data_IF_030734345118
#
_entry.id   IF_030734345118
#
_cell.length_a   1.000
_cell.length_b   1.000
_cell.length_c   1.000
_cell.angle_alpha   90.00
_cell.angle_beta   90.00
_cell.angle_gamma   90.00
#
_symmetry.space_group_name_H-M   'P 1'
#
loop_
_entity.id
_entity.type
_entity.pdbx_description
1 polymer ?
#
# COMPACT_ATOMS: atom_id res chain seq x y z
N UNK A 1 -6.04 -2.83 -2.93
CA UNK A 1 -5.19 -3.67 -3.63
C UNK A 1 -6.06 -4.15 -4.99
N UNK A 2 -4.89 -4.70 -5.87
CA UNK A 2 -5.51 -5.25 -7.08
C UNK A 2 -5.85 -6.43 -7.14
N UNK A 3 -6.66 -7.27 -8.02
CA UNK A 3 -7.48 -8.05 -8.01
C UNK A 3 -6.58 -9.76 -8.00
N UNK A 4 -5.66 -9.57 -8.64
CA UNK A 4 -4.63 -11.09 -8.00
C UNK A 4 -4.11 -10.90 -6.75
N UNK A 5 -3.60 -9.47 -6.25
CA UNK A 5 -3.83 -9.65 -4.79
C UNK A 5 -4.36 -9.82 -4.10
N UNK A 6 -5.74 -9.71 -3.94
CA UNK A 6 -7.25 -10.47 -3.50
C UNK A 6 -7.19 -11.59 -3.35
N UNK A 7 -6.70 -12.53 -4.81
CA UNK A 7 -7.07 -13.81 -5.20
C UNK A 7 -5.88 -14.34 -4.83
N UNK A 8 -4.50 -14.16 -4.25
CA UNK A 8 -3.86 -14.73 -3.43
C UNK A 8 -3.88 -15.01 -2.02
N UNK A 9 -4.71 -13.94 -1.41
CA UNK A 9 -5.07 -14.52 0.11
C UNK A 9 -5.95 -15.06 0.24
N UNK A 10 -5.96 -16.61 0.96
CA UNK A 10 -6.40 -17.32 1.42
C UNK A 10 -7.91 -16.86 1.98
N UNK A 11 -9.39 -17.61 1.14
CA UNK A 11 -10.27 -17.56 1.28
C UNK A 11 -10.58 -17.14 2.68
N UNK A 12 -10.40 -17.79 4.02
CA UNK A 12 -10.37 -17.93 5.11
C UNK A 12 -10.02 -16.35 6.08
N UNK A 13 -9.02 -15.47 5.18
CA UNK A 13 -8.45 -14.30 5.53
C UNK A 13 -8.82 -13.27 4.88
N UNK A 14 -9.45 -13.31 4.16
CA UNK A 14 -10.48 -12.13 3.38
C UNK A 14 -11.82 -12.05 3.46
N UNK A 15 -12.50 -10.75 3.42
CA UNK A 15 -11.97 -9.71 4.08
C UNK A 15 -10.74 -9.13 5.00
N UNK A 16 -9.76 -8.96 4.87
CA UNK A 16 -8.91 -8.26 5.74
C UNK A 16 -9.67 -7.33 7.09
N UNK A 17 -9.80 -8.18 8.51
CA UNK A 17 -10.49 -7.77 9.45
C UNK A 17 -10.72 -6.34 10.17
N UNK A 18 -11.37 -5.30 10.29
CA UNK A 18 -11.53 -4.25 10.78
C UNK A 18 -10.59 -2.94 9.90
N UNK A 19 -10.95 -3.79 8.62
CA UNK A 19 -10.34 -2.46 7.17
C UNK A 19 -11.40 -2.60 6.37
N UNK A 20 -11.76 -1.23 5.36
CA UNK A 20 -12.30 -1.48 4.17
C UNK A 20 -11.59 -1.90 3.25
N UNK A 21 -11.91 -3.39 2.61
CA UNK A 21 -11.23 -3.89 1.67
C UNK A 21 -11.39 -3.35 0.49
N UNK A 22 -10.54 -2.22 -0.53
CA UNK A 22 -10.69 -2.09 -2.14
C UNK A 22 -10.23 -2.89 -2.85
N UNK A 23 -11.03 -3.62 -4.09
CA UNK A 23 -10.67 -4.45 -5.13
C UNK A 23 -10.27 -3.39 -6.32
N UNK A 24 -9.41 -3.12 -6.94
CA UNK A 24 -9.40 -2.84 -8.38
C UNK A 24 -9.38 -3.71 -9.60
N UNK A 25 -10.42 -3.57 -10.01
CA UNK A 25 -10.02 -4.17 -11.49
C UNK A 25 -10.59 -4.07 -12.54
N UNK A 26 -9.63 -4.16 -13.57
CA UNK A 26 -10.61 -3.46 -15.08
C UNK A 26 -12.21 -3.82 -15.75
N UNK A 27 -12.31 -5.14 -15.52
CA UNK A 27 -13.94 -5.90 -15.11
C UNK A 27 -14.96 -5.41 -14.51
N UNK A 28 -14.46 -4.10 -13.57
CA UNK A 28 -15.61 -4.55 -12.58
C UNK A 28 -16.63 -3.32 -13.36
N UNK A 29 -18.05 -3.56 -13.22
CA UNK A 29 -18.97 -2.56 -13.74
C UNK A 29 -19.66 -1.99 -12.45
N UNK A 30 -18.74 -0.13 -12.79
CA UNK A 30 -19.47 1.06 -12.26
C UNK A 30 -20.22 1.14 -10.67
N UNK A 31 -21.25 0.25 -10.58
CA UNK A 31 -22.23 0.02 -9.20
C UNK A 31 -21.51 0.22 -8.15
N UNK A 32 -21.16 1.21 -7.82
CA UNK A 32 -20.56 1.07 -6.39
C UNK A 32 -21.42 1.34 -5.21
N UNK A 33 -21.34 0.33 -4.24
CA UNK A 33 -22.49 0.20 -3.35
C UNK A 33 -22.67 1.21 -2.08
N UNK A 34 -24.05 1.99 -1.92
CA UNK A 34 -24.25 2.59 -0.92
C UNK A 34 -24.06 2.61 0.39
N UNK A 35 -23.90 1.17 0.69
CA UNK A 35 -23.84 1.22 2.11
C UNK A 35 -22.35 -0.05 2.33
N UNK A 36 -21.51 0.12 2.89
CA UNK A 36 -20.38 -0.25 3.54
C UNK A 36 -20.64 -1.35 4.13
N UNK A 37 -20.37 -2.54 4.00
CA UNK A 37 -20.15 -3.43 4.59
C UNK A 37 -18.92 -4.22 5.19
N UNK A 38 -18.57 -4.82 6.28
CA UNK A 38 -17.22 -5.12 6.90
C UNK A 38 -16.91 -6.67 6.18
N UNK A 39 -18.03 -6.83 5.75
CA UNK A 39 -18.22 -8.22 5.09
C UNK A 39 -17.95 -8.64 3.44
N UNK A 40 -17.93 -7.62 2.98
CA UNK A 40 -17.78 -7.64 1.58
C UNK A 40 -16.40 -6.35 1.22
N UNK A 41 -16.07 -6.86 0.21
CA UNK A 41 -15.27 -6.06 -0.27
C UNK A 41 -15.81 -4.76 -1.69
N UNK A 42 -15.22 -3.75 -1.90
CA UNK A 42 -15.74 -3.06 -2.46
C UNK A 42 -15.08 -2.79 -3.82
N UNK A 43 -15.70 -2.77 -4.91
CA UNK A 43 -15.04 -3.06 -6.28
C UNK A 43 -15.18 -2.19 -7.08
N UNK A 44 -14.12 -1.79 -7.64
CA UNK A 44 -13.75 -0.38 -8.16
C UNK A 44 -13.08 -0.72 -9.90
N UNK A 45 -12.94 -0.13 -10.87
CA UNK A 45 -11.93 -0.29 -11.79
C UNK A 45 -10.89 0.65 -11.86
N UNK A 46 -10.42 1.23 -10.98
CA UNK A 46 -9.41 2.34 -11.09
C UNK A 46 -9.47 2.57 -9.67
N UNK A 47 -7.94 3.13 -9.42
CA UNK A 47 -7.45 3.86 -8.14
C UNK A 47 -8.35 4.98 -7.91
N UNK A 48 -8.30 5.89 -8.87
CA UNK A 48 -8.50 6.97 -9.09
C UNK A 48 -10.73 7.08 -8.48
N UNK A 49 -10.82 5.80 -8.41
CA UNK A 49 -12.58 6.08 -8.13
C UNK A 49 -12.51 5.09 -7.00
N UNK A 50 -11.14 4.49 -6.54
CA UNK A 50 -11.06 4.21 -5.20
C UNK A 50 -10.97 5.32 -3.98
N UNK A 51 -9.97 6.47 -4.89
CA UNK A 51 -10.31 7.32 -3.65
C UNK A 51 -11.49 8.68 -3.75
N UNK A 52 -12.14 8.32 -5.06
CA UNK A 52 -13.24 9.00 -4.87
C UNK A 52 -14.29 8.28 -3.99
N UNK A 53 -14.22 6.73 -4.07
CA UNK A 53 -15.41 6.23 -3.11
C UNK A 53 -15.13 6.10 -1.28
N UNK A 54 -13.65 6.52 -1.49
CA UNK A 54 -13.20 6.74 0.15
C UNK A 54 -13.65 8.30 0.73
N UNK A 55 -13.36 8.89 0.09
CA UNK A 55 -13.30 10.41 0.18
C UNK A 55 -15.33 10.79 0.67
N UNK A 56 -15.90 10.24 -0.57
CA UNK A 56 -17.19 10.03 -0.42
C UNK A 56 -18.14 9.56 0.89
N UNK A 57 -17.46 8.40 1.79
CA UNK A 57 -18.08 7.25 2.58
C UNK A 57 -17.12 7.63 3.93
N UNK A 58 -16.77 8.44 4.54
CA UNK A 58 -16.48 9.23 6.05
C UNK A 58 -17.21 8.13 7.03
N UNK A 59 -16.54 7.41 8.01
CA UNK A 59 -15.09 7.91 8.57
C UNK A 59 -14.23 7.19 7.75
N UNK A 60 -13.01 7.53 7.03
CA UNK A 60 -12.15 6.54 6.88
C UNK A 60 -10.80 7.42 6.55
N UNK A 61 -9.88 6.81 7.94
CA UNK A 61 -9.25 8.05 8.35
C UNK A 61 -7.47 7.81 7.26
N UNK A 62 -7.14 6.84 6.86
CA UNK A 62 -6.15 6.68 6.32
C UNK A 62 -6.55 5.26 4.74
N UNK A 63 -5.64 5.94 3.32
CA UNK A 63 -5.93 4.82 2.66
C UNK A 63 -4.65 4.20 2.37
N UNK A 64 -4.60 2.68 2.32
CA UNK A 64 -3.53 1.80 2.10
C UNK A 64 -3.21 1.35 0.88
N UNK A 65 -2.42 1.29 0.15
CA UNK A 65 -1.76 0.44 -1.32
C UNK A 65 -0.87 -0.87 -0.53
N UNK A 66 -1.67 -1.84 -1.02
CA UNK A 66 -1.06 -2.57 -0.71
C UNK A 66 -0.60 -4.35 -1.94
N UNK A 67 -0.40 -3.12 -2.71
CA UNK A 67 -0.03 -3.59 -4.17
C UNK A 67 -1.61 -4.73 -4.76
N UNK A 68 -0.96 -5.24 -5.86
CA UNK A 68 0.45 -5.92 -5.92
C UNK A 68 1.30 -5.15 -6.97
N UNK A 69 2.50 -5.04 -7.95
CA UNK A 69 3.63 -4.31 -8.40
C UNK A 69 2.45 -3.30 -9.94
N UNK A 70 1.79 -4.15 -10.34
CA UNK A 70 0.89 -2.97 -11.56
C UNK A 70 0.29 -2.04 -10.45
N UNK A 71 -0.50 -2.53 -9.27
CA UNK A 71 -1.25 -1.28 -8.55
C UNK A 71 -0.64 -0.34 -7.95
N UNK A 72 1.11 -1.06 -7.50
CA UNK A 72 2.13 0.07 -6.75
C UNK A 72 2.39 1.22 -8.07
N UNK A 73 2.88 0.65 -9.26
CA UNK A 73 3.46 1.46 -9.95
C UNK A 73 2.29 2.52 -10.51
N UNK A 74 0.98 2.13 -10.58
CA UNK A 74 -0.16 2.91 -10.73
C UNK A 74 -0.29 3.99 -9.42
N UNK A 75 0.17 3.87 -8.68
CA UNK A 75 -0.63 4.43 -7.00
C UNK A 75 0.60 5.68 -7.23
N UNK A 76 2.04 5.12 -7.33
CA UNK A 76 3.46 6.22 -7.24
C UNK A 76 3.01 7.22 -8.35
N UNK A 77 2.46 7.29 -9.25
CA UNK A 77 2.09 8.60 -10.30
C UNK A 77 0.88 8.94 -9.58
N UNK A 78 0.00 8.71 -8.73
CA UNK A 78 -0.68 10.17 -8.59
C UNK A 78 -0.59 10.48 -7.34
N UNK A 79 -1.30 11.65 -7.45
CA UNK A 79 -0.23 13.08 -6.55
C UNK A 79 -0.94 12.47 -4.86
N UNK A 80 -2.06 11.58 -4.63
CA UNK A 80 -2.92 11.43 -3.76
C UNK A 80 -1.77 10.61 -2.59
N UNK A 81 -0.63 9.99 -3.91
CA UNK A 81 0.39 8.76 -3.11
C UNK A 81 1.44 9.86 -2.29
N UNK A 82 0.75 9.90 -0.82
CA UNK A 82 1.85 10.81 -0.20
C UNK A 82 2.78 10.31 0.51
N UNK A 83 3.23 8.98 0.97
CA UNK A 83 4.02 8.03 1.53
C UNK A 83 4.18 6.45 0.97
N UNK A 84 5.47 6.03 1.31
CA UNK A 84 5.61 4.56 1.05
C UNK A 84 6.35 4.12 2.21
N UNK A 85 5.34 2.85 3.10
CA UNK A 85 6.27 2.22 4.21
C UNK A 85 6.87 1.00 3.77
N UNK A 86 8.12 0.81 3.58
CA UNK A 86 9.47 -0.06 2.90
C UNK A 86 9.99 -0.40 3.86
N UNK A 87 9.22 -2.10 4.03
CA UNK A 87 10.44 -3.00 4.51
C UNK A 87 11.76 -3.93 3.55
N UNK A 88 12.36 -3.29 3.94
CA UNK A 88 14.31 -3.35 3.29
C UNK A 88 14.53 -4.30 3.98
N UNK A 89 14.34 -5.65 2.96
CA UNK A 89 15.07 -6.50 3.52
C UNK A 89 16.39 -7.12 3.26
N UNK A 90 17.38 -7.29 4.28
CA UNK A 90 18.74 -6.96 4.44
C UNK A 90 19.37 -8.59 3.22
N UNK A 91 18.65 -9.05 2.35
CA UNK A 91 19.00 -10.26 1.82
C UNK A 91 18.28 -10.40 0.41
N UNK A 92 18.89 -10.79 -0.87
CA UNK A 92 18.76 -10.71 -2.40
C UNK A 92 17.95 -12.32 -2.35
N UNK A 93 16.99 -12.28 -3.63
CA UNK A 93 16.10 -13.43 -3.49
C UNK A 93 15.71 -14.00 -5.20
N UNK A 94 16.01 -15.10 -5.81
CA UNK A 94 15.32 -14.69 -7.39
C UNK A 94 13.68 -14.13 -7.25
N UNK A 95 13.57 -12.90 -8.24
CA UNK A 95 12.26 -12.59 -8.15
C UNK A 95 11.95 -12.16 -9.47
N UNK A 96 10.70 -12.31 -9.84
CA UNK A 96 9.99 -11.84 -11.18
C UNK A 96 9.43 -10.67 -11.37
N UNK A 97 8.81 -10.12 -10.11
CA UNK A 97 8.48 -8.66 -9.87
C UNK A 97 9.23 -8.11 -8.90
N UNK A 98 8.68 -6.38 -9.61
CA UNK A 98 9.80 -5.60 -8.47
C UNK A 98 9.31 -4.84 -8.36
N UNK A 99 9.49 -3.73 -7.76
CA UNK A 99 8.90 -2.13 -6.73
C UNK A 99 9.05 -1.32 -8.05
N UNK A 100 8.11 -0.79 -8.95
CA UNK A 100 8.68 -0.11 -10.04
C UNK A 100 9.50 1.12 -9.39
N UNK A 101 9.82 2.00 -8.57
CA UNK A 101 11.19 2.88 -8.61
C UNK A 101 11.57 2.58 -7.43
N UNK A 102 13.46 2.77 -7.67
CA UNK A 102 14.10 2.84 -6.43
C UNK A 102 13.78 3.91 -5.34
N UNK A 103 13.65 3.60 -4.75
CA UNK A 103 13.51 4.71 -3.77
C UNK A 103 14.65 5.81 -3.51
N UNK A 104 15.77 4.91 -3.23
CA UNK A 104 17.13 5.04 -2.92
C UNK A 104 17.78 5.73 -4.11
N UNK A 105 17.52 5.45 -5.11
CA UNK A 105 18.42 6.52 -6.63
C UNK A 105 17.43 7.62 -7.27
N UNK A 106 18.15 8.22 -8.24
CA UNK A 106 18.48 9.57 -7.84
C UNK A 106 17.16 9.83 -9.00
N UNK A 107 15.48 9.38 -9.07
CA UNK A 107 15.38 9.27 -10.31
C UNK A 107 13.80 9.19 -8.73
N UNK A 108 13.83 9.17 -7.74
CA UNK A 108 12.80 9.11 -6.71
C UNK A 108 13.19 10.33 -6.35
N UNK A 109 14.56 10.61 -5.89
CA UNK A 109 14.87 12.33 -5.41
C UNK A 109 14.21 13.25 -6.21
N UNK A 110 14.45 13.00 -7.54
CA UNK A 110 13.69 13.83 -8.49
C UNK A 110 12.32 14.17 -9.05
N UNK A 111 11.23 12.74 -8.34
CA UNK A 111 10.36 13.10 -7.89
C UNK A 111 10.01 13.51 -6.70
N UNK A 112 10.81 13.67 -5.84
CA UNK A 112 10.47 14.29 -4.55
C UNK A 112 10.19 13.55 -3.22
N UNK A 113 10.78 12.42 -3.21
CA UNK A 113 10.47 11.03 -2.67
C UNK A 113 11.77 11.54 -1.77
N UNK A 114 11.36 11.26 -0.19
CA UNK A 114 12.48 11.63 1.05
C UNK A 114 12.27 10.81 1.64
N UNK A 115 13.37 9.90 2.43
CA UNK A 115 13.41 8.86 3.15
C UNK A 115 13.24 9.98 5.03
N UNK A 116 12.32 9.21 5.62
CA UNK A 116 12.07 10.25 6.81
C UNK A 116 13.09 9.84 7.72
N UNK A 117 13.25 10.08 8.73
CA UNK A 117 14.04 9.83 10.15
C UNK A 117 13.17 8.45 11.25
N UNK A 118 14.01 7.66 11.87
CA UNK A 118 12.70 6.72 12.21
C UNK A 118 11.97 7.04 13.55
N UNK A 119 12.57 8.77 14.25
CA UNK A 119 11.76 9.19 14.88
C UNK A 119 10.34 9.92 14.11
N UNK A 120 10.45 10.10 13.34
CA UNK A 120 9.23 10.37 12.34
C UNK A 120 8.60 9.22 11.86
N UNK A 121 9.21 8.12 11.46
CA UNK A 121 8.29 6.72 11.25
C UNK A 121 7.66 6.53 12.69
N UNK A 122 7.80 6.24 13.44
CA UNK A 122 7.51 6.01 15.11
C UNK A 122 6.35 6.57 15.29
N UNK A 123 6.63 8.17 15.24
CA UNK A 123 5.45 9.34 15.25
C UNK A 123 4.20 9.10 14.40
N UNK A 124 4.64 8.34 13.04
CA UNK A 124 3.48 8.32 12.08
C UNK A 124 2.97 7.33 12.45
N UNK A 125 3.72 5.96 12.59
CA UNK A 125 3.05 4.61 12.60
C UNK A 125 2.47 3.71 14.06
N UNK A 126 3.48 4.86 15.47
CA UNK A 126 2.99 4.63 16.87
C UNK A 126 3.45 3.10 17.09
N UNK A 127 4.19 2.55 16.09
CA UNK A 127 5.19 1.11 16.46
C UNK A 127 7.00 1.93 17.50
N UNK A 128 6.84 1.10 18.54
CA UNK A 128 7.92 1.03 19.73
C UNK A 128 9.09 0.47 19.40
N UNK A 129 9.76 0.74 19.52
CA UNK A 129 11.89 0.16 19.18
C UNK A 129 12.15 0.63 18.17
N UNK A 130 13.11 -0.22 17.90
CA UNK A 130 14.20 0.17 16.55
C UNK A 130 13.33 -0.31 15.32
N UNK A 131 13.61 0.22 14.47
CA UNK A 131 13.40 0.07 13.35
C UNK A 131 13.53 -1.21 12.04
N UNK A 132 14.93 -1.84 12.66
CA UNK A 132 15.77 -2.67 12.52
C UNK A 132 15.68 -4.26 13.28
N UNK A 133 15.24 -5.17 12.17
CA UNK A 133 14.85 -6.09 13.29
C UNK A 133 15.36 -7.57 12.60
N UNK A 134 16.00 -8.54 12.92
CA UNK A 134 16.16 -9.81 12.76
C UNK A 134 14.98 -10.78 12.81
N UNK A 135 14.32 -11.55 11.52
CA UNK A 135 13.88 -12.70 11.74
C UNK A 135 14.21 -13.92 10.84
N UNK A 136 14.17 -15.24 11.42
CA UNK A 136 14.85 -16.33 10.91
C UNK A 136 16.36 -15.98 10.45
N UNK A 137 17.23 -15.27 10.85
CA UNK A 137 18.32 -15.18 10.31
C UNK A 137 18.50 -14.02 9.49
N UNK A 138 17.29 -13.18 9.08
CA UNK A 138 17.14 -12.22 7.65
C UNK A 138 17.24 -10.91 8.60
N UNK A 139 18.07 -9.93 8.19
CA UNK A 139 17.70 -8.68 8.82
C UNK A 139 16.85 -7.68 7.93
N UNK A 140 16.12 -7.15 8.88
CA UNK A 140 15.53 -6.33 7.43
C UNK A 140 15.58 -4.55 8.41
N UNK A 141 15.22 -3.82 7.72
CA UNK A 141 14.85 -2.34 7.86
C UNK A 141 13.18 -1.89 7.86
N UNK A 142 12.30 -1.24 8.79
CA UNK A 142 11.22 -0.47 8.14
C UNK A 142 11.34 0.77 8.14
N UNK A 143 11.28 1.24 6.99
CA UNK A 143 11.29 2.71 6.70
C UNK A 143 10.32 3.46 6.02
N UNK A 144 10.38 4.83 6.42
CA UNK A 144 9.32 5.65 6.11
C UNK A 144 10.24 6.31 4.92
N UNK A 145 9.13 6.96 3.46
CA UNK A 145 9.59 7.49 2.83
C UNK A 145 7.89 8.18 2.52
N UNK A 146 8.91 10.01 2.73
CA UNK A 146 7.40 10.48 1.72
C UNK A 146 7.55 11.79 0.67
N UNK A 147 6.99 12.08 -0.10
CA UNK A 147 7.10 12.93 -1.27
C UNK A 147 6.61 14.27 -0.85
N UNK A 148 8.07 14.79 -0.94
CA UNK A 148 7.56 16.49 -0.68
C UNK A 148 6.43 17.23 -1.99
#
# INVERSE_FOLDING_TARGET
MGRKTWDSIPAKFRPLKNRLNIIVSRQHSATLPAEITPSEPVRVSSLEQAVEFARTHPPISRMFVMGGGQIYDAALRMDAAKRVLLTSIEREYECDTFFGLDLRGDAARSLGWRRRQSDEWREWTGEIGDAKMEEGGVGYEWQMWERE
#
